data_IF_066759593740
#
_entry.id   IF_066759593740
#
_cell.length_a   1.000
_cell.length_b   1.000
_cell.length_c   1.000
_cell.angle_alpha   90.00
_cell.angle_beta   90.00
_cell.angle_gamma   90.00
#
_symmetry.space_group_name_H-M   'P 1'
#
loop_
_entity.id
_entity.type
_entity.pdbx_description
1 polymer ?
#
# COMPACT_ATOMS: atom_id res chain seq x y z
N UNK A 1 24.80 -4.14 25.08
CA UNK A 1 24.53 -5.29 25.74
C UNK A 1 23.25 -5.07 26.42
N UNK A 2 21.78 -6.10 25.99
CA UNK A 2 20.52 -5.80 26.38
C UNK A 2 19.73 -4.82 27.72
N UNK A 3 18.55 -4.34 26.92
CA UNK A 3 17.23 -4.56 28.08
C UNK A 3 16.44 -3.81 26.88
N UNK A 4 15.44 -4.74 26.39
CA UNK A 4 13.77 -4.99 27.24
C UNK A 4 12.88 -4.22 27.52
N UNK A 5 11.97 -4.33 26.47
CA UNK A 5 10.57 -3.68 26.92
C UNK A 5 9.70 -4.88 26.77
N UNK A 6 9.63 -5.52 27.94
CA UNK A 6 8.07 -6.61 28.04
C UNK A 6 7.42 -5.54 28.59
N UNK A 7 5.94 -6.08 28.17
CA UNK A 7 4.64 -5.48 28.77
C UNK A 7 4.24 -6.02 29.61
N UNK A 8 4.11 -5.44 30.70
CA UNK A 8 3.74 -5.74 31.88
C UNK A 8 2.04 -5.91 31.46
N UNK A 9 1.05 -6.97 32.37
CA UNK A 9 0.15 -6.66 32.83
C UNK A 9 -0.42 -6.33 34.08
N UNK A 10 -1.00 -5.84 34.08
CA UNK A 10 -2.24 -5.51 35.98
C UNK A 10 -3.67 -5.62 35.94
N UNK A 11 -4.01 -6.71 36.27
CA UNK A 11 -3.97 -7.62 37.19
C UNK A 11 -4.74 -8.55 38.00
N UNK A 12 -4.78 -9.24 38.65
CA UNK A 12 -5.76 -10.68 39.38
C UNK A 12 -5.18 -11.00 40.57
N UNK A 13 -5.46 -10.67 41.73
CA UNK A 13 -5.83 -11.04 42.86
C UNK A 13 -5.90 -10.11 44.09
N UNK A 14 -7.32 -10.43 44.45
CA UNK A 14 -7.59 -11.02 46.20
C UNK A 14 -8.86 -11.91 46.15
N UNK A 15 -9.02 -12.38 47.68
CA UNK A 15 -9.75 -13.44 47.72
C UNK A 15 -10.82 -13.38 48.59
N UNK A 16 -12.01 -14.28 48.62
CA UNK A 16 -13.23 -15.33 49.35
C UNK A 16 -13.38 -13.98 50.48
N UNK A 17 -15.00 -14.39 51.00
CA UNK A 17 -15.57 -15.74 50.50
C UNK A 17 -17.30 -15.81 50.60
N UNK A 18 -17.48 -17.54 49.98
CA UNK A 18 -18.45 -17.79 50.86
C UNK A 18 -20.25 -17.22 50.74
N UNK A 19 -20.83 -17.79 49.48
CA UNK A 19 -22.16 -18.40 49.81
C UNK A 19 -22.38 -19.91 49.11
N UNK A 20 -22.44 -20.95 49.89
CA UNK A 20 -23.25 -22.03 49.13
C UNK A 20 -24.33 -21.95 49.10
N UNK A 21 -25.40 -22.18 47.84
CA UNK A 21 -26.68 -23.23 47.23
C UNK A 21 -26.37 -23.65 46.25
N UNK A 22 -26.19 -24.70 46.13
CA UNK A 22 -27.44 -25.76 45.07
C UNK A 22 -26.93 -25.82 44.18
N UNK A 23 -25.97 -27.85 43.64
CA UNK A 23 -25.90 -28.22 42.31
C UNK A 23 -27.38 -29.07 42.34
N UNK A 24 -27.00 -29.28 40.94
CA UNK A 24 -27.75 -30.71 39.76
C UNK A 24 -27.29 -30.22 38.71
N UNK A 25 -26.29 -31.67 38.25
CA UNK A 25 -26.62 -32.65 36.55
C UNK A 25 -26.02 -31.74 35.50
N UNK A 26 -25.06 -32.64 35.25
CA UNK A 26 -24.84 -33.39 33.87
C UNK A 26 -24.32 -32.92 32.12
N UNK A 27 -23.07 -33.59 32.54
CA UNK A 27 -22.58 -33.91 31.33
C UNK A 27 -22.86 -33.15 30.07
N UNK A 28 -21.51 -33.13 29.32
CA UNK A 28 -21.49 -32.05 28.35
C UNK A 28 -19.55 -31.92 27.82
N UNK A 29 -19.18 -33.17 27.31
CA UNK A 29 -17.96 -32.67 27.02
C UNK A 29 -18.18 -32.66 25.62
N UNK A 30 -16.66 -31.01 25.46
CA UNK A 30 -16.24 -30.12 24.18
C UNK A 30 -15.73 -29.06 24.44
N UNK A 31 -14.49 -28.69 24.56
CA UNK A 31 -13.88 -28.02 24.46
C UNK A 31 -14.38 -27.00 22.80
N UNK A 32 -15.04 -25.63 23.88
CA UNK A 32 -15.43 -24.98 22.34
C UNK A 32 -13.55 -23.83 22.66
N UNK A 33 -12.95 -24.21 21.97
CA UNK A 33 -11.99 -22.99 21.63
C UNK A 33 -12.33 -22.28 21.04
N UNK A 34 -12.58 -21.30 21.61
CA UNK A 34 -13.07 -20.00 21.35
C UNK A 34 -12.72 -19.86 19.57
N UNK A 35 -14.24 -19.95 19.00
CA UNK A 35 -14.14 -19.52 17.51
C UNK A 35 -13.27 -18.33 17.14
N UNK A 36 -12.39 -18.10 15.77
CA UNK A 36 -12.02 -17.04 15.30
C UNK A 36 -12.94 -16.64 15.20
N UNK A 37 -13.13 -14.56 15.56
CA UNK A 37 -14.83 -13.95 15.51
C UNK A 37 -14.82 -14.10 14.08
N UNK A 38 -14.01 -14.61 13.04
CA UNK A 38 -14.69 -14.00 11.41
C UNK A 38 -15.10 -15.49 11.17
N UNK A 39 -14.98 -16.52 12.02
CA UNK A 39 -15.97 -18.36 11.10
C UNK A 39 -17.25 -18.03 11.48
N UNK A 40 -18.37 -17.54 12.53
CA UNK A 40 -19.25 -17.19 12.51
C UNK A 40 -20.02 -16.16 11.77
N UNK A 41 -19.31 -15.27 11.82
CA UNK A 41 -19.75 -14.33 10.70
C UNK A 41 -20.13 -14.82 9.11
N UNK A 42 -18.76 -15.95 8.75
CA UNK A 42 -19.38 -16.61 7.25
C UNK A 42 -20.36 -17.04 7.71
N UNK A 43 -20.37 -17.81 8.52
CA UNK A 43 -21.49 -18.70 8.51
C UNK A 43 -22.98 -18.17 8.61
N UNK A 44 -22.82 -16.79 9.42
CA UNK A 44 -24.29 -16.28 9.32
C UNK A 44 -24.73 -15.55 7.50
N UNK A 45 -23.71 -14.77 7.05
CA UNK A 45 -23.86 -14.84 5.40
C UNK A 45 -24.12 -15.64 4.80
N UNK A 46 -23.50 -17.12 4.86
CA UNK A 46 -24.07 -17.91 4.63
C UNK A 46 -24.98 -18.55 4.27
N UNK A 47 -25.83 -18.65 5.56
CA UNK A 47 -27.28 -18.80 5.80
C UNK A 47 -28.15 -17.81 5.20
N UNK A 48 -27.66 -16.55 5.04
CA UNK A 48 -28.62 -15.71 4.60
C UNK A 48 -28.15 -15.57 2.79
N UNK A 49 -26.99 -16.17 2.24
CA UNK A 49 -27.37 -16.55 0.97
C UNK A 49 -28.17 -17.51 1.05
N UNK A 50 -28.27 -18.55 1.15
CA UNK A 50 -29.28 -19.97 1.25
C UNK A 50 -30.72 -19.60 1.41
N UNK A 51 -31.51 -18.49 2.40
CA UNK A 51 -32.60 -18.47 2.72
C UNK A 51 -32.68 -16.76 1.86
N UNK A 52 -32.35 -16.26 2.06
CA UNK A 52 -32.62 -14.71 1.54
C UNK A 52 -31.70 -13.77 0.64
N UNK A 53 -31.61 -14.39 -0.68
CA UNK A 53 -30.56 -14.57 -1.72
C UNK A 53 -30.98 -12.31 -2.07
N UNK A 54 -31.96 -12.17 -2.09
CA UNK A 54 -32.29 -10.42 -2.26
C UNK A 54 -31.74 -9.63 -1.22
N UNK A 55 -31.84 -10.32 0.04
CA UNK A 55 -31.44 -9.59 1.25
C UNK A 55 -29.40 -9.57 1.00
N UNK A 56 -28.89 -10.63 0.91
CA UNK A 56 -27.12 -10.83 0.66
C UNK A 56 -26.89 -9.74 -0.64
N UNK A 57 -27.61 -9.75 -1.81
CA UNK A 57 -27.40 -9.02 -3.13
C UNK A 57 -27.94 -7.27 -1.94
N UNK A 58 -28.57 -7.16 -1.97
CA UNK A 58 -29.30 -5.42 -1.57
C UNK A 58 -28.24 -5.27 0.13
N UNK A 59 -27.93 -5.74 0.75
CA UNK A 59 -26.91 -5.82 1.54
C UNK A 59 -25.08 -5.39 1.44
N UNK A 60 -24.69 -6.08 0.23
CA UNK A 60 -23.82 -6.23 -0.22
C UNK A 60 -22.62 -7.02 0.30
N UNK A 61 -23.28 -7.99 1.16
CA UNK A 61 -22.81 -9.08 1.83
C UNK A 61 -21.88 -10.00 0.84
N UNK A 62 -21.89 -9.98 -0.56
CA UNK A 62 -21.21 -10.63 -1.62
C UNK A 62 -19.85 -9.78 -1.09
N UNK A 63 -19.43 -8.52 -0.97
CA UNK A 63 -18.02 -7.97 -0.64
C UNK A 63 -17.91 -8.55 0.38
N UNK A 64 -18.63 -8.32 1.80
CA UNK A 64 -17.70 -8.85 2.99
C UNK A 64 -17.90 -10.58 3.10
N UNK A 65 -18.51 -11.19 2.46
CA UNK A 65 -18.11 -12.62 2.05
C UNK A 65 -16.53 -12.58 1.74
N UNK A 66 -16.72 -12.12 0.48
CA UNK A 66 -15.26 -12.22 -0.54
C UNK A 66 -13.87 -11.51 0.59
N UNK A 67 -14.19 -10.67 1.52
CA UNK A 67 -13.29 -10.30 2.57
C UNK A 67 -13.16 -11.40 3.55
N UNK A 68 -13.88 -11.73 3.94
CA UNK A 68 -14.04 -13.11 4.39
C UNK A 68 -13.15 -14.23 4.41
N UNK A 69 -13.26 -14.63 3.30
CA UNK A 69 -12.74 -15.87 2.44
C UNK A 69 -11.24 -15.35 1.95
N UNK A 70 -11.03 -14.27 1.41
CA UNK A 70 -9.99 -13.19 1.38
C UNK A 70 -8.69 -13.46 2.57
N UNK A 71 -9.12 -13.38 4.33
CA UNK A 71 -8.82 -13.25 5.21
C UNK A 71 -8.47 -14.60 5.58
N UNK A 72 -9.32 -15.33 5.57
CA UNK A 72 -9.40 -16.92 5.38
C UNK A 72 -7.79 -17.60 4.76
N UNK A 73 -8.06 -17.24 3.39
CA UNK A 73 -7.05 -16.95 2.28
C UNK A 73 -5.40 -16.96 2.54
N UNK A 74 -5.38 -15.61 3.38
CA UNK A 74 -4.07 -15.13 3.57
C UNK A 74 -3.37 -15.21 4.99
N UNK A 75 -4.37 -15.90 6.01
CA UNK A 75 -3.99 -16.37 7.57
C UNK A 75 -3.31 -17.87 6.95
N UNK A 76 -3.88 -18.84 6.17
CA UNK A 76 -3.11 -20.28 5.55
C UNK A 76 -2.27 -19.73 4.86
N UNK A 77 -2.26 -18.87 4.40
CA UNK A 77 -1.14 -18.97 3.00
C UNK A 77 -0.98 -17.46 3.03
N UNK A 78 0.15 -16.45 3.59
CA UNK A 78 -0.12 -15.33 3.20
C UNK A 78 0.57 -14.80 2.35
N UNK A 79 0.78 -15.65 1.63
CA UNK A 79 1.21 -15.21 -0.28
C UNK A 79 -0.03 -14.90 -1.05
N UNK A 80 -1.39 -16.07 -0.97
CA UNK A 80 -2.64 -15.59 -1.61
C UNK A 80 -3.55 -14.17 -1.45
N UNK A 81 -2.91 -13.52 -0.52
CA UNK A 81 -3.32 -11.96 -1.00
C UNK A 81 -2.80 -11.18 -1.85
N UNK A 82 -3.48 -10.64 -2.82
CA UNK A 82 -2.75 -9.58 -3.87
C UNK A 82 -2.42 -8.28 -3.43
N UNK A 83 -1.05 -8.29 -3.04
CA UNK A 83 -0.45 -7.03 -2.42
C UNK A 83 -0.56 -5.60 -3.14
N UNK A 84 -1.04 -6.28 -4.70
CA UNK A 84 -1.52 -4.81 -5.45
C UNK A 84 -2.92 -4.27 -5.31
N UNK A 85 -3.86 -5.14 -4.40
CA UNK A 85 -5.01 -4.59 -4.66
C UNK A 85 -5.46 -3.23 -4.68
N UNK A 86 -5.86 -2.15 -4.99
CA UNK A 86 -6.43 -0.95 -4.30
C UNK A 86 -6.62 -0.74 -3.52
N UNK A 87 -6.40 0.02 -2.29
CA UNK A 87 -7.00 0.47 -1.16
C UNK A 87 -8.43 1.26 -1.41
N UNK A 88 -9.80 0.84 -0.76
CA UNK A 88 -10.81 1.72 -0.70
C UNK A 88 -10.27 3.22 -0.29
N UNK A 89 -11.10 4.04 -1.10
CA UNK A 89 -11.12 5.73 -1.10
C UNK A 89 -11.41 5.77 0.31
N UNK A 90 -12.23 5.78 1.10
CA UNK A 90 -12.55 6.07 2.12
C UNK A 90 -11.60 5.39 3.71
N UNK A 91 -10.92 4.16 3.58
CA UNK A 91 -9.95 3.56 4.12
C UNK A 91 -8.71 4.40 3.60
N UNK A 92 -8.18 5.22 2.05
CA UNK A 92 -7.04 5.71 2.11
C UNK A 92 -7.35 7.48 2.25
N UNK A 93 -8.65 8.22 2.22
CA UNK A 93 -8.37 9.16 2.96
C UNK A 93 -8.18 9.27 4.29
N UNK A 94 -8.76 8.55 4.96
CA UNK A 94 -8.31 8.30 6.79
C UNK A 94 -7.36 8.18 6.77
N UNK A 95 -6.44 7.21 6.00
CA UNK A 95 -4.53 7.31 6.38
C UNK A 95 -3.74 8.58 5.95
N UNK A 96 -4.20 9.16 4.75
CA UNK A 96 -3.46 10.52 4.23
C UNK A 96 -3.95 11.24 5.69
N UNK A 97 -4.86 11.42 5.91
CA UNK A 97 -5.61 12.54 6.64
C UNK A 97 -5.35 12.87 8.47
N UNK A 98 -4.26 11.44 8.58
CA UNK A 98 -3.41 11.18 9.67
C UNK A 98 -2.78 12.10 9.67
N UNK A 99 -2.08 12.68 8.74
CA UNK A 99 -0.96 14.18 8.66
C UNK A 99 -1.18 15.16 7.87
N UNK A 100 -0.80 16.31 8.55
CA UNK A 100 -0.62 17.42 7.41
C UNK A 100 -0.52 17.73 5.90
N UNK A 101 0.36 17.12 6.10
CA UNK A 101 1.10 16.75 4.35
C UNK A 101 -0.38 15.75 3.61
N UNK A 102 -0.72 14.75 4.08
CA UNK A 102 -1.70 13.69 3.65
C UNK A 102 -3.20 14.75 3.55
N UNK A 103 -3.16 15.37 4.47
CA UNK A 103 -4.53 16.09 4.59
C UNK A 103 -4.36 17.59 3.00
N UNK A 104 -3.50 17.94 3.18
CA UNK A 104 -3.07 18.62 1.92
C UNK A 104 -3.72 18.23 0.77
N UNK A 105 -2.65 16.90 0.21
CA UNK A 105 -2.89 16.16 -0.87
C UNK A 105 -4.45 15.74 -0.97
N UNK A 106 -4.99 15.63 -0.31
CA UNK A 106 -6.70 15.25 -0.50
C UNK A 106 -7.29 16.34 -0.73
N UNK A 107 -6.48 17.37 -0.01
CA UNK A 107 -7.51 18.89 -0.58
C UNK A 107 -7.57 19.63 -2.32
N UNK A 108 -5.88 19.13 -2.36
CA UNK A 108 -5.61 19.37 -3.97
C UNK A 108 -5.91 18.39 -5.08
N UNK A 109 -6.51 17.12 -4.42
CA UNK A 109 -7.08 15.87 -5.31
C UNK A 109 -8.01 16.06 -5.30
N UNK A 110 -8.99 16.79 -4.37
CA UNK A 110 -10.28 16.68 -4.59
C UNK A 110 -10.38 18.67 -5.64
N UNK A 111 -9.77 19.17 -6.02
CA UNK A 111 -10.06 20.60 -6.18
C UNK A 111 -9.63 20.31 -8.07
N UNK A 112 -8.96 18.96 -8.30
CA UNK A 112 -8.06 18.35 -9.18
C UNK A 112 -8.94 17.85 -10.14
N UNK A 113 -10.37 17.54 -9.80
CA UNK A 113 -11.24 16.85 -10.49
C UNK A 113 -11.93 15.07 -9.56
N UNK A 114 -11.44 15.48 -7.95
CA UNK A 114 -12.57 14.06 -7.01
C UNK A 114 -10.88 13.20 -6.61
N UNK A 115 -10.49 13.29 -5.24
CA UNK A 115 -9.73 12.20 -4.30
C UNK A 115 -10.11 10.77 -5.22
N UNK A 116 -11.37 10.37 -5.24
CA UNK A 116 -11.45 8.99 -6.01
C UNK A 116 -11.06 8.84 -7.03
N UNK A 117 -11.46 9.42 -8.20
CA UNK A 117 -10.78 9.67 -9.30
C UNK A 117 -9.06 9.44 -9.38
N UNK A 118 -8.58 10.23 -8.54
CA UNK A 118 -6.96 10.60 -9.04
C UNK A 118 -5.69 9.50 -7.83
N UNK A 119 -7.13 9.11 -6.60
CA UNK A 119 -6.61 7.59 -5.97
C UNK A 119 -6.35 6.98 -6.78
N UNK A 120 -7.32 6.30 -7.47
CA UNK A 120 -7.62 5.37 -8.58
C UNK A 120 -6.50 4.84 -9.59
N UNK A 121 -6.37 6.26 -9.84
CA UNK A 121 -5.04 6.42 -10.81
C UNK A 121 -4.00 5.82 -10.57
N UNK A 122 -3.69 6.78 -9.70
CA UNK A 122 -1.97 6.69 -8.92
C UNK A 122 -1.81 5.20 -8.34
N UNK A 123 -2.96 4.62 -7.42
CA UNK A 123 -2.61 3.15 -7.13
C UNK A 123 -2.63 1.87 -8.33
N UNK A 124 -3.19 2.18 -9.24
CA UNK A 124 -3.21 1.37 -10.91
C UNK A 124 -1.40 1.98 -11.18
N UNK A 125 -1.10 3.00 -11.39
CA UNK A 125 0.13 3.38 -11.46
C UNK A 125 1.08 2.47 -10.69
N UNK A 126 1.18 3.01 -9.22
CA UNK A 126 2.13 2.15 -8.85
C UNK A 126 1.85 0.80 -8.28
N UNK A 127 0.57 0.26 -8.59
CA UNK A 127 0.19 -1.16 -8.47
C UNK A 127 1.19 -2.23 -9.71
N UNK A 128 0.85 -1.41 -10.77
CA UNK A 128 1.64 -1.72 -11.96
C UNK A 128 3.46 -1.79 -12.34
N UNK A 129 3.62 -0.83 -11.11
CA UNK A 129 5.38 -1.02 -10.69
C UNK A 129 5.72 -2.19 -9.42
N UNK A 130 4.87 -2.40 -8.88
CA UNK A 130 5.15 -2.89 -7.37
C UNK A 130 4.96 -4.49 -8.17
N UNK A 131 4.47 -5.01 -9.31
CA UNK A 131 4.04 -6.38 -9.48
C UNK A 131 5.45 -6.57 -10.57
N UNK A 132 6.22 -5.24 -10.97
CA UNK A 132 7.54 -5.67 -11.43
C UNK A 132 8.40 -6.23 -10.72
N UNK A 133 8.06 -6.27 -9.02
CA UNK A 133 8.80 -6.83 -8.24
C UNK A 133 9.15 -8.43 -8.24
N UNK A 134 7.96 -9.42 -8.90
CA UNK A 134 7.72 -10.35 -9.31
C UNK A 134 6.18 -10.74 -8.04
N UNK A 135 6.56 -12.05 -7.80
CA UNK A 135 5.86 -12.87 -7.34
C UNK A 135 4.89 -11.76 -5.89
N UNK A 136 4.37 -12.39 -5.24
CA UNK A 136 3.53 -11.79 -4.11
C UNK A 136 4.36 -11.47 -2.76
N UNK A 137 5.17 -12.15 -2.43
CA UNK A 137 6.08 -12.06 -1.40
C UNK A 137 7.02 -10.67 -1.56
N UNK A 138 7.59 -10.60 -3.11
CA UNK A 138 8.90 -9.76 -3.83
C UNK A 138 8.35 -8.27 -3.07
N UNK A 139 6.52 -8.68 -3.93
CA UNK A 139 5.51 -7.44 -4.04
C UNK A 139 5.64 -6.50 -2.69
N UNK A 140 5.30 -7.52 -1.66
CA UNK A 140 4.83 -7.04 -0.06
C UNK A 140 6.21 -6.69 0.29
N UNK A 141 7.43 -7.19 0.34
CA UNK A 141 8.65 -6.96 0.59
C UNK A 141 9.22 -5.12 -0.23
N UNK A 142 8.99 -5.38 -1.33
CA UNK A 142 9.22 -4.24 -1.76
C UNK A 142 8.24 -2.85 -1.34
N UNK A 143 6.98 -3.08 -0.94
CA UNK A 143 6.18 -2.51 -0.61
C UNK A 143 6.50 -1.94 1.28
N UNK A 144 6.56 -2.99 1.80
CA UNK A 144 7.24 -3.19 3.17
C UNK A 144 8.76 -1.98 3.17
N UNK A 145 9.84 -2.52 2.40
CA UNK A 145 11.34 -1.66 2.55
C UNK A 145 11.00 -0.27 2.36
N UNK A 146 9.88 0.49 1.23
CA UNK A 146 9.53 1.45 0.95
C UNK A 146 8.72 2.23 1.90
N UNK A 147 7.72 1.70 3.06
CA UNK A 147 7.35 2.47 4.07
C UNK A 147 8.24 2.27 4.73
N UNK A 148 9.34 1.51 5.28
CA UNK A 148 10.71 1.33 6.27
C UNK A 148 11.79 2.98 5.60
N UNK A 149 11.64 2.78 4.90
CA UNK A 149 12.88 3.60 4.40
C UNK A 149 12.58 5.22 3.83
N UNK A 150 11.41 4.99 3.46
CA UNK A 150 10.92 6.55 2.69
C UNK A 150 9.77 7.51 3.78
N UNK A 151 10.50 8.90 4.24
CA UNK A 151 9.81 9.47 5.02
C UNK A 151 8.35 9.82 4.50
N UNK A 152 7.30 10.02 5.42
CA UNK A 152 5.63 10.18 5.07
C UNK A 152 5.46 11.50 3.78
N UNK A 153 6.49 12.68 4.09
CA UNK A 153 6.68 14.05 3.29
C UNK A 153 6.97 13.04 2.03
N UNK A 154 8.11 12.26 1.86
CA UNK A 154 8.67 11.72 0.42
C UNK A 154 7.29 11.20 -0.09
N UNK A 155 6.77 9.96 0.41
CA UNK A 155 5.27 8.87 -0.22
C UNK A 155 4.50 9.99 -0.61
N UNK A 156 4.07 11.25 0.40
CA UNK A 156 2.38 12.10 -0.03
C UNK A 156 3.16 12.82 -1.43
N UNK A 157 4.70 13.04 -1.82
CA UNK A 157 4.82 14.04 -2.84
C UNK A 157 5.10 12.83 -4.08
N UNK A 158 5.28 11.91 -3.95
CA UNK A 158 5.60 10.80 -4.94
C UNK A 158 4.30 10.86 -5.20
N UNK A 159 3.30 10.19 -4.53
CA UNK A 159 1.71 10.26 -5.11
C UNK A 159 1.25 11.17 -5.69
N UNK A 160 1.77 12.75 -5.32
CA UNK A 160 1.87 13.41 -5.79
C UNK A 160 2.14 13.79 -7.30
N UNK A 161 3.76 13.40 -7.51
CA UNK A 161 4.04 13.67 -8.95
C UNK A 161 3.38 12.20 -9.64
N UNK A 162 3.04 11.22 -9.37
CA UNK A 162 2.23 10.58 -10.35
C UNK A 162 0.98 10.83 -10.60
N UNK A 163 -0.09 11.66 -9.53
CA UNK A 163 -1.24 12.50 -9.90
C UNK A 163 -0.91 13.38 -10.89
N UNK A 164 0.23 14.28 -10.94
CA UNK A 164 -0.28 15.64 -11.32
C UNK A 164 0.54 15.31 -13.04
N UNK A 165 0.37 14.39 -13.72
CA UNK A 165 0.39 14.08 -15.05
C UNK A 165 1.17 14.58 -15.72
N UNK A 166 1.90 14.12 -17.39
CA UNK A 166 3.34 14.56 -17.18
C UNK A 166 3.61 16.12 -17.87
N UNK A 167 4.86 16.74 -17.10
CA UNK A 167 4.82 18.07 -17.14
C UNK A 167 5.76 18.12 -18.72
N UNK A 168 5.28 19.55 -19.25
CA UNK A 168 6.31 19.89 -20.44
C UNK A 168 7.74 20.12 -19.79
N UNK A 169 8.81 19.81 -20.35
CA UNK A 169 10.15 20.22 -20.30
C UNK A 169 11.04 20.32 -21.15
N UNK A 170 11.60 20.70 -21.27
CA UNK A 170 12.34 21.27 -22.62
C UNK A 170 13.78 19.73 -22.85
N UNK A 171 14.06 19.28 -23.94
CA UNK A 171 15.10 18.51 -24.12
C UNK A 171 16.34 18.45 -23.47
N UNK A 172 16.39 17.12 -22.92
CA UNK A 172 17.93 16.95 -22.30
C UNK A 172 18.66 17.43 -23.21
N UNK A 173 19.77 17.75 -22.77
CA UNK A 173 20.90 17.69 -23.97
C UNK A 173 21.78 16.52 -23.64
N UNK A 174 22.70 16.52 -24.61
CA UNK A 174 23.03 14.90 -24.92
C UNK A 174 24.25 14.55 -23.74
N UNK A 175 24.79 15.45 -23.06
CA UNK A 175 25.16 15.60 -21.86
C UNK A 175 24.66 15.05 -20.65
N UNK A 176 23.52 15.36 -20.58
CA UNK A 176 22.55 15.00 -19.47
C UNK A 176 22.16 13.21 -19.97
N UNK A 177 22.11 13.32 -21.26
CA UNK A 177 21.57 12.27 -21.10
C UNK A 177 22.82 11.00 -21.16
N UNK A 178 23.72 11.16 -21.56
CA UNK A 178 25.07 10.64 -20.77
C UNK A 178 25.19 10.42 -19.44
N UNK A 179 24.39 10.98 -18.79
CA UNK A 179 24.75 11.15 -17.64
C UNK A 179 23.47 10.26 -16.95
N UNK A 180 22.67 10.51 -17.71
CA UNK A 180 21.26 9.42 -17.31
C UNK A 180 22.09 7.88 -17.06
N UNK A 181 22.35 7.70 -18.83
CA UNK A 181 22.67 6.30 -19.42
C UNK A 181 24.49 6.00 -18.48
N UNK A 182 24.43 6.37 -17.27
CA UNK A 182 25.45 5.31 -16.65
C UNK A 182 25.21 4.65 -15.71
N UNK A 183 23.74 5.19 -15.39
CA UNK A 183 22.66 3.33 -14.67
C UNK A 183 22.78 2.26 -15.68
N UNK A 184 22.50 1.35 -15.30
CA UNK A 184 21.89 -0.10 -16.47
C UNK A 184 20.34 0.46 -16.86
N UNK A 185 19.93 1.09 -15.36
CA UNK A 185 18.52 1.29 -16.49
C UNK A 185 18.37 1.92 -16.86
N UNK A 186 19.32 2.97 -16.77
CA UNK A 186 19.01 4.67 -17.91
C UNK A 186 19.70 4.07 -19.50
N UNK A 187 20.48 3.57 -19.75
CA UNK A 187 21.11 2.49 -20.74
C UNK A 187 19.82 1.87 -21.43
N UNK A 188 19.14 0.99 -20.50
CA UNK A 188 18.04 0.15 -21.39
C UNK A 188 16.99 1.69 -21.92
N UNK A 189 16.42 2.56 -20.98
CA UNK A 189 15.56 3.40 -21.34
C UNK A 189 16.30 4.55 -22.31
N UNK A 190 17.52 5.10 -22.64
CA UNK A 190 18.09 5.10 -23.45
C UNK A 190 17.89 4.85 -25.03
N UNK A 191 18.43 3.41 -24.86
CA UNK A 191 18.06 2.87 -25.97
C UNK A 191 16.80 2.19 -26.40
N UNK A 192 16.15 1.96 -25.33
CA UNK A 192 14.46 2.16 -25.46
C UNK A 192 13.29 3.10 -26.41
N UNK A 193 13.58 3.75 -25.75
CA UNK A 193 13.14 6.00 -26.14
C UNK A 193 13.71 5.98 -27.81
N UNK A 194 14.81 5.90 -28.05
CA UNK A 194 16.24 6.45 -29.39
C UNK A 194 15.94 7.28 -29.52
N UNK A 195 15.40 8.29 -30.56
CA UNK A 195 15.09 9.53 -30.87
C UNK A 195 14.31 9.98 -30.02
N UNK A 196 13.55 9.78 -29.01
CA UNK A 196 12.53 10.69 -28.08
C UNK A 196 13.76 10.50 -26.62
N UNK A 197 14.73 10.06 -26.57
CA UNK A 197 15.19 10.02 -25.32
C UNK A 197 15.25 11.34 -24.58
N UNK A 198 16.02 12.59 -25.51
CA UNK A 198 16.14 13.88 -25.03
C UNK A 198 15.08 14.43 -24.25
N UNK A 199 13.98 14.54 -24.54
CA UNK A 199 12.38 14.53 -24.35
C UNK A 199 12.22 13.78 -23.03
N UNK A 200 12.36 12.41 -23.19
CA UNK A 200 11.76 11.80 -21.90
C UNK A 200 12.82 12.24 -20.46
N UNK A 201 13.90 11.93 -20.95
CA UNK A 201 14.95 12.10 -19.97
C UNK A 201 14.66 14.05 -19.39
N UNK A 202 14.49 14.94 -20.46
CA UNK A 202 14.04 16.27 -19.24
C UNK A 202 12.78 16.05 -18.72
N UNK A 203 12.03 14.90 -19.46
CA UNK A 203 10.63 14.89 -18.33
C UNK A 203 10.93 14.51 -16.98
N UNK A 204 11.66 13.17 -16.61
CA UNK A 204 12.09 12.66 -15.78
C UNK A 204 12.93 13.50 -15.02
N UNK A 205 13.97 14.36 -15.85
CA UNK A 205 14.68 15.23 -14.77
C UNK A 205 13.54 16.53 -13.85
N UNK A 206 12.81 17.06 -15.08
CA UNK A 206 11.90 17.82 -14.09
C UNK A 206 10.77 17.30 -13.23
N UNK A 207 10.43 16.09 -13.22
CA UNK A 207 9.95 15.42 -12.15
C UNK A 207 10.95 15.78 -10.79
N UNK A 208 11.96 14.74 -10.83
CA UNK A 208 12.78 14.85 -9.83
C UNK A 208 13.00 16.48 -9.46
N UNK A 209 13.18 16.76 -10.40
CA UNK A 209 13.34 18.67 -9.66
C UNK A 209 12.16 18.88 -8.56
N UNK A 210 11.16 18.88 -9.26
CA UNK A 210 9.62 18.81 -8.63
C UNK A 210 9.69 17.99 -7.12
N UNK A 211 10.04 16.96 -7.11
CA UNK A 211 10.27 16.25 -6.05
C UNK A 211 10.98 16.74 -4.98
N UNK A 212 12.64 16.84 -5.50
CA UNK A 212 13.47 17.30 -4.42
C UNK A 212 13.30 18.78 -4.07
N UNK A 213 12.39 19.49 -4.86
CA UNK A 213 12.34 20.93 -4.49
C UNK A 213 10.73 21.12 -2.93
N UNK A 214 9.97 19.72 -3.21
CA UNK A 214 9.07 19.61 -2.37
C UNK A 214 9.37 18.89 -1.07
N UNK A 215 10.74 18.79 -0.75
CA UNK A 215 11.34 17.58 0.10
C UNK A 215 12.70 18.39 0.78
N UNK A 216 12.85 18.45 2.09
CA UNK A 216 14.28 18.64 2.92
C UNK A 216 14.89 17.31 1.80
N UNK A 217 16.10 17.74 2.21
CA UNK A 217 17.30 17.27 2.11
C UNK A 217 17.62 15.78 2.19
N UNK A 218 17.32 15.42 3.69
CA UNK A 218 17.49 14.46 4.56
C UNK A 218 16.14 13.39 3.91
N UNK A 219 14.95 14.06 3.57
CA UNK A 219 13.87 12.91 2.98
C UNK A 219 14.13 13.00 1.66
N UNK A 220 14.69 13.84 0.85
CA UNK A 220 15.70 13.93 -0.35
C UNK A 220 16.76 12.61 -0.32
N UNK A 221 17.49 12.56 0.15
CA UNK A 221 18.35 11.71 0.75
C UNK A 221 17.91 10.15 0.88
N UNK A 222 16.98 10.01 1.62
CA UNK A 222 16.27 8.34 1.82
C UNK A 222 15.61 8.10 1.25
N UNK A 223 14.40 9.04 0.01
CA UNK A 223 14.07 8.44 -1.06
C UNK A 223 15.04 7.66 -2.04
N UNK A 224 16.24 8.82 -2.13
CA UNK A 224 17.24 8.63 -3.43
C UNK A 224 18.35 6.77 -2.81
N UNK A 225 18.13 6.39 -1.26
CA UNK A 225 18.47 5.33 -0.95
C UNK A 225 18.16 4.46 -1.24
N UNK A 226 16.74 4.79 -0.42
CA UNK A 226 15.26 3.68 -0.97
C UNK A 226 15.67 3.11 -2.48
N UNK A 227 15.58 4.42 -3.96
CA UNK A 227 15.33 3.96 -4.89
C UNK A 227 16.79 3.54 -5.63
N UNK A 228 17.58 3.62 -4.95
CA UNK A 228 19.26 2.97 -5.48
C UNK A 228 19.33 1.77 -5.39
N UNK A 229 18.52 1.33 -4.25
CA UNK A 229 18.42 -0.10 -3.20
C UNK A 229 17.65 -0.25 -4.73
N UNK A 230 16.94 -0.63 -5.47
CA UNK A 230 15.51 -1.03 -5.98
C UNK A 230 16.89 -1.94 -7.51
N UNK A 231 15.90 -3.25 -8.02
CA UNK A 231 16.45 -4.02 -9.05
C UNK A 231 16.48 -2.92 -10.58
N UNK A 232 16.70 -3.70 -11.36
CA UNK A 232 17.00 -2.57 -12.70
C UNK A 232 15.78 -2.24 -13.13
N UNK A 233 15.10 -4.10 -13.32
CA UNK A 233 13.72 -4.40 -13.86
C UNK A 233 12.63 -3.07 -13.27
N UNK A 234 12.26 -3.10 -11.85
CA UNK A 234 11.65 -2.17 -11.20
C UNK A 234 11.73 -0.52 -11.60
N UNK A 235 13.61 0.15 -11.76
CA UNK A 235 13.98 1.26 -11.63
C UNK A 235 13.32 1.67 -13.73
N UNK A 236 13.47 0.78 -14.24
CA UNK A 236 13.12 1.20 -15.68
C UNK A 236 11.70 1.08 -15.70
N UNK A 237 10.78 0.13 -15.11
CA UNK A 237 9.41 0.12 -15.20
C UNK A 237 9.15 1.81 -14.55
N UNK A 238 9.53 2.34 -13.53
CA UNK A 238 9.55 3.74 -12.83
C UNK A 238 9.69 4.50 -13.62
N UNK A 239 10.95 4.84 -14.49
CA UNK A 239 11.13 5.17 -15.77
C UNK A 239 10.31 5.81 -17.18
N UNK A 240 9.86 4.11 -17.40
CA UNK A 240 8.95 4.38 -18.23
C UNK A 240 7.65 5.13 -18.19
N UNK A 241 6.90 4.73 -16.60
CA UNK A 241 5.76 5.21 -16.03
C UNK A 241 5.95 6.84 -15.54
N UNK A 242 7.37 7.42 -15.39
CA UNK A 242 7.57 8.83 -14.86
C UNK A 242 7.87 9.82 -16.52
N UNK A 243 8.24 9.28 -17.29
CA UNK A 243 8.49 9.91 -18.53
C UNK A 243 7.24 9.89 -19.62
N UNK A 244 5.95 9.14 -19.14
CA UNK A 244 4.62 9.35 -19.38
C UNK A 244 3.94 7.70 -20.20
N UNK A 245 4.22 7.24 -19.95
CA UNK A 245 3.67 5.77 -20.49
C UNK A 245 4.39 5.44 -21.82
#
# INVERSE_FOLDING_TARGET
>A
MSNELTISNPGAGSAGPATDVGGAGGAGQGGFASLPPNATRKAEIEAIMRTDFARYEDEGLDKEYRALLQGEIEAVNPEAGNPTAPMPADASRTVLCSSQEGQKLVGEWERMGGFRMILSSVQKDVGEIVKEAGNNLRQRYLMQTFTEAVPLAAEVALMDEFASGVPWAPPASQGEIDLFAKTEAGKIMVQHWGREAPERVGILRKRAARLVDSLTEDEAADLWAWFDGLDTHVVTRIFRKMAGG
#
